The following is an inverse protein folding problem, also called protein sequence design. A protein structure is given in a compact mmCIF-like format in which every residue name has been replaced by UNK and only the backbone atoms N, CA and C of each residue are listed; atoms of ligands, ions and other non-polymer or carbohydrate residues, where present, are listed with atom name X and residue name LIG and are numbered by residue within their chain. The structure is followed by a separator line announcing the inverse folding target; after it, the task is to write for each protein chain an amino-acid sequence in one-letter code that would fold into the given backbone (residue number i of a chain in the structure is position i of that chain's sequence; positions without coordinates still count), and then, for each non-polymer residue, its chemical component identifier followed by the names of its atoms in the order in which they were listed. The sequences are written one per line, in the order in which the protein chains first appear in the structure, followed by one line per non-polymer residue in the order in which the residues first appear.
data_IF_037890791763
#
_entry.id   IF_037890791763
#
_cell.length_a   1.000
_cell.length_b   1.000
_cell.length_c   1.000
_cell.angle_alpha   90.00
_cell.angle_beta   90.00
_cell.angle_gamma   90.00
#
_symmetry.space_group_name_H-M   'P 1'
#
loop_
_entity.id
_entity.type
_entity.pdbx_description
1 polymer ?
#
# COMPACT_ATOMS: atom_id res chain seq x y z
N UNK A 1 -7.67 16.51 1.03
CA UNK A 1 -6.80 15.51 0.56
C UNK A 1 -5.55 15.89 1.09
N UNK A 2 -5.11 14.97 1.94
CA UNK A 2 -3.95 15.35 3.03
C UNK A 2 -2.92 14.30 2.76
N UNK A 3 -1.76 14.65 3.53
CA UNK A 3 -0.42 13.83 3.11
C UNK A 3 -0.40 11.86 3.13
N UNK A 4 -1.67 11.71 3.61
CA UNK A 4 -1.82 9.98 3.61
C UNK A 4 -3.24 9.51 2.98
N UNK A 5 -3.63 10.35 2.34
CA UNK A 5 -4.36 10.04 1.13
C UNK A 5 -3.53 9.83 -0.07
N UNK A 6 -2.70 11.04 -0.12
CA UNK A 6 -1.85 10.96 -1.17
C UNK A 6 -0.49 9.47 -0.86
N UNK A 7 0.08 9.42 -0.02
CA UNK A 7 0.35 8.18 0.53
C UNK A 7 0.09 6.92 0.15
N UNK A 8 -1.31 6.41 0.26
CA UNK A 8 -1.71 5.48 0.13
C UNK A 8 -1.93 5.28 -1.04
N UNK A 9 -2.50 6.31 -2.41
CA UNK A 9 -2.45 5.67 -3.55
C UNK A 9 -1.38 5.57 -4.12
N UNK A 10 -0.39 6.09 -3.59
CA UNK A 10 1.08 5.88 -3.92
C UNK A 10 1.61 4.28 -3.88
N UNK A 11 1.30 4.08 -2.58
CA UNK A 11 1.57 3.04 -1.98
C UNK A 11 0.80 1.61 -2.66
N UNK A 12 -0.27 2.37 -3.36
CA UNK A 12 -1.04 1.59 -4.48
C UNK A 12 -0.63 1.52 -5.92
N UNK A 13 0.22 2.52 -6.49
CA UNK A 13 0.98 2.44 -7.87
C UNK A 13 2.50 0.97 -7.03
N UNK A 14 2.99 1.46 -6.22
CA UNK A 14 4.20 0.78 -5.91
C UNK A 14 4.08 -0.61 -6.04
N UNK A 15 2.92 -0.98 -5.70
CA UNK A 15 2.52 -2.83 -5.29
C UNK A 15 2.15 -2.72 -6.59
N UNK A 16 1.79 -2.67 -7.90
CA UNK A 16 1.29 -2.66 -9.06
C UNK A 16 2.20 -2.82 -9.48
N UNK A 17 3.28 -1.70 -10.07
CA UNK A 17 4.79 -2.18 -10.27
C UNK A 17 5.87 -3.23 -9.85
N UNK A 18 5.39 -3.70 -8.48
CA UNK A 18 6.12 -5.02 -8.37
C UNK A 18 5.57 -6.08 -8.50
N UNK A 19 4.28 -6.27 -8.59
CA UNK A 19 3.27 -7.59 -8.72
C UNK A 19 2.88 -7.62 -10.16
N UNK A 20 3.19 -7.18 -10.93
CA UNK A 20 2.54 -7.20 -12.04
C UNK A 20 3.16 -8.22 -12.72
N UNK A 21 2.14 -9.42 -13.05
CA UNK A 21 2.90 -10.96 -13.45
C UNK A 21 3.33 -9.85 -15.22
N UNK A 22 4.52 -10.74 -15.75
CA UNK A 22 5.13 -10.23 -17.27
C UNK A 22 3.79 -10.39 -18.74
N UNK A 23 2.57 -10.97 -17.87
CA UNK A 23 1.66 -11.51 -18.95
C UNK A 23 0.75 -10.46 -19.31
N UNK A 24 0.49 -9.03 -18.79
CA UNK A 24 -0.12 -8.33 -19.13
C UNK A 24 0.31 -6.90 -19.50
N UNK A 25 0.07 -6.92 -21.01
CA UNK A 25 0.77 -6.06 -22.12
C UNK A 25 -0.89 -4.72 -21.94
N UNK A 26 -1.00 -3.61 -21.12
CA UNK A 26 -2.35 -2.56 -21.06
C UNK A 26 -2.78 -2.33 -22.67
N UNK A 27 -3.44 -2.33 -23.00
CA UNK A 27 -3.76 -1.81 -24.25
C UNK A 27 -4.04 -0.03 -24.24
N UNK A 28 -3.78 0.62 -23.50
CA UNK A 28 -3.28 2.25 -23.60
C UNK A 28 -1.99 2.41 -23.13
N UNK A 29 -1.50 2.62 -23.33
CA UNK A 29 -0.24 3.69 -23.29
C UNK A 29 -0.43 5.33 -23.13
N UNK A 30 -0.39 6.18 -22.15
CA UNK A 30 -0.86 7.17 -22.31
C UNK A 30 0.52 8.31 -22.70
N UNK A 31 0.64 9.12 -23.26
CA UNK A 31 1.56 10.17 -23.88
C UNK A 31 1.87 11.30 -22.92
N UNK A 32 2.86 11.86 -22.42
CA UNK A 32 3.28 13.05 -21.54
C UNK A 32 4.21 13.80 -22.96
N UNK A 33 4.18 15.67 -23.10
CA UNK A 33 4.30 15.80 -24.02
C UNK A 33 4.93 16.78 -23.34
N UNK A 34 6.36 17.12 -22.92
CA UNK A 34 6.77 18.38 -22.23
C UNK A 34 7.88 18.67 -24.16
N UNK A 35 7.56 20.13 -23.83
CA UNK A 35 8.20 20.91 -25.10
C UNK A 35 9.30 20.26 -25.73
N UNK A 36 9.09 19.51 -27.18
CA UNK A 36 10.34 18.70 -27.90
C UNK A 36 10.82 17.52 -27.62
N UNK A 37 9.97 16.70 -26.80
CA UNK A 37 10.44 15.28 -26.49
C UNK A 37 9.06 14.30 -26.20
N UNK A 38 8.76 13.62 -26.52
CA UNK A 38 7.86 12.63 -26.55
C UNK A 38 8.33 11.78 -25.20
N UNK A 39 7.82 11.41 -23.81
CA UNK A 39 8.46 10.23 -23.29
C UNK A 39 6.89 9.33 -22.97
N UNK A 40 7.24 8.61 -23.65
CA UNK A 40 5.71 7.11 -23.61
C UNK A 40 6.18 6.52 -22.01
N UNK A 41 5.19 6.99 -21.18
CA UNK A 41 4.86 6.60 -19.75
C UNK A 41 3.99 5.36 -20.12
N UNK A 42 4.22 4.30 -19.11
CA UNK A 42 2.86 3.44 -18.46
C UNK A 42 2.00 4.46 -17.73
N UNK A 43 1.19 3.32 -17.23
CA UNK A 43 -0.20 4.21 -17.15
C UNK A 43 0.07 4.21 -15.37
N UNK A 44 0.82 3.71 -14.65
CA UNK A 44 2.18 3.83 -13.56
C UNK A 44 2.29 5.15 -13.06
N UNK A 45 3.39 5.12 -14.23
CA UNK A 45 4.54 5.98 -14.67
C UNK A 45 3.05 7.92 -14.26
N UNK A 46 2.51 7.38 -15.53
CA UNK A 46 1.35 8.44 -15.31
C UNK A 46 0.93 9.05 -14.02
N UNK A 47 0.27 7.89 -13.23
CA UNK A 47 -0.24 7.69 -11.98
C UNK A 47 0.74 8.71 -11.05
N UNK A 48 2.21 8.41 -10.67
CA UNK A 48 2.94 8.90 -10.39
C UNK A 48 3.09 10.16 -10.54
N UNK A 49 3.22 10.92 -11.60
CA UNK A 49 3.23 11.87 -12.11
C UNK A 49 2.08 12.62 -11.48
N UNK A 50 0.70 12.25 -11.41
CA UNK A 50 -0.26 12.75 -10.45
C UNK A 50 -0.43 12.85 -9.60
N UNK A 51 0.68 12.04 -8.91
CA UNK A 51 0.44 11.98 -7.64
C UNK A 51 1.70 12.98 -6.79
N UNK A 52 2.60 13.24 -7.31
CA UNK A 52 3.48 14.23 -7.60
C UNK A 52 2.92 15.38 -7.90
N UNK A 53 2.21 15.97 -8.84
CA UNK A 53 1.48 17.03 -8.93
C UNK A 53 0.38 17.37 -7.43
N UNK A 54 -0.36 16.53 -7.33
CA UNK A 54 -1.26 16.33 -6.16
C UNK A 54 -0.66 17.06 -4.78
N UNK A 55 0.82 16.51 -4.53
CA UNK A 55 1.60 16.79 -2.93
C UNK A 55 1.94 18.33 -3.67
N UNK A 56 2.19 18.87 -4.59
CA UNK A 56 2.88 20.33 -4.87
C UNK A 56 1.40 21.70 -4.77
N UNK A 57 0.28 20.43 -5.19
CA UNK A 57 -0.90 21.85 -4.43
C UNK A 57 -1.22 21.55 -3.43
N UNK A 58 -1.01 20.60 -2.97
CA UNK A 58 -1.27 20.19 -0.94
C UNK A 58 -0.88 21.02 -0.51
N UNK A 59 0.91 21.36 -1.02
CA UNK A 59 2.24 22.29 -0.02
C UNK A 59 1.78 24.09 -1.20
N UNK A 60 1.16 24.18 -1.95
CA UNK A 60 0.76 25.22 -2.58
C UNK A 60 -0.18 26.03 -1.26
N UNK A 61 -1.62 25.17 -1.06
CA UNK A 61 -2.78 25.39 -0.24
C UNK A 61 -2.06 25.73 0.74
N UNK A 62 -1.23 24.88 1.22
CA UNK A 62 -0.67 25.22 3.15
C UNK A 62 0.57 26.64 3.22
N UNK A 63 1.08 26.13 2.12
CA UNK A 63 1.80 27.90 2.15
C UNK A 63 1.07 28.89 2.16
N UNK A 64 0.24 28.66 1.21
CA UNK A 64 -1.26 30.30 1.37
C UNK A 64 -1.54 30.69 2.90
N UNK A 65 -2.10 28.96 3.22
CA UNK A 65 -3.23 28.99 4.36
C UNK A 65 -1.75 29.56 5.41
N UNK A 66 -0.76 29.11 5.86
CA UNK A 66 0.15 29.45 6.91
C UNK A 66 1.26 30.62 6.14
N UNK A 67 1.06 31.29 5.54
CA UNK A 67 2.00 32.56 4.72
C UNK A 67 3.39 32.00 5.20
N UNK A 68 3.71 30.79 4.22
CA UNK A 68 5.05 30.38 4.35
C UNK A 68 5.84 30.04 3.22
N UNK A 69 6.79 30.34 2.75
CA UNK A 69 7.37 30.13 1.74
C UNK A 69 7.08 28.64 1.21
N UNK A 70 6.47 28.69 -0.20
CA UNK A 70 6.61 27.56 -0.85
C UNK A 70 7.31 26.42 -0.98
N UNK A 71 8.54 26.91 -1.48
CA UNK A 71 9.68 25.44 -1.47
C UNK A 71 9.77 25.25 -0.28
N UNK A 72 9.96 25.93 1.19
CA UNK A 72 9.89 25.02 2.55
C UNK A 72 8.39 24.25 2.45
N UNK A 73 7.31 24.41 2.27
CA UNK A 73 6.25 23.54 2.87
C UNK A 73 6.06 22.51 1.80
N UNK A 74 6.62 23.09 0.47
CA UNK A 74 6.71 21.50 -0.57
C UNK A 74 7.79 20.41 0.16
N UNK A 75 8.68 20.71 0.91
CA UNK A 75 9.89 19.97 1.44
C UNK A 75 9.21 19.02 2.53
N UNK A 76 8.38 19.63 3.26
CA UNK A 76 7.94 19.50 4.46
C UNK A 76 6.88 18.29 4.17
N UNK A 77 5.93 18.65 2.92
CA UNK A 77 4.61 18.25 2.49
C UNK A 77 5.26 16.44 1.86
N UNK A 78 6.35 16.68 1.04
CA UNK A 78 7.21 15.26 0.49
C UNK A 78 7.75 14.54 1.65
N UNK A 79 8.09 15.14 2.64
CA UNK A 79 8.98 14.22 3.99
C UNK A 79 7.63 13.68 4.22
N UNK A 80 6.26 14.54 4.66
CA UNK A 80 5.14 13.91 5.08
C UNK A 80 4.44 12.71 4.47
N UNK A 81 4.39 12.94 3.18
CA UNK A 81 3.79 11.63 2.34
C UNK A 81 5.08 10.62 2.53
N UNK A 82 6.31 10.78 2.30
CA UNK A 82 7.52 10.09 2.78
C UNK A 82 7.04 9.19 3.80
N UNK A 83 7.18 9.68 5.03
CA UNK A 83 7.05 9.17 6.32
C UNK A 83 5.70 8.32 6.40
N UNK A 84 4.19 9.15 5.61
CA UNK A 84 3.02 7.98 5.84
C UNK A 84 3.42 7.08 4.41
N UNK A 85 3.91 7.42 3.95
CA UNK A 85 4.26 5.96 2.62
C UNK A 85 5.19 4.46 3.23
N UNK A 86 5.92 5.29 4.39
CA UNK A 86 7.35 3.90 4.91
C UNK A 86 6.36 3.52 6.07
N UNK A 87 5.20 3.77 7.07
CA UNK A 87 4.39 3.56 7.49
C UNK A 87 3.55 2.30 7.15
N UNK A 88 2.89 2.72 6.07
CA UNK A 88 2.18 2.04 5.46
C UNK A 88 3.24 0.38 4.49
N UNK A 89 4.08 0.67 3.60
CA UNK A 89 4.87 -0.51 3.56
C UNK A 89 5.86 -0.79 4.34
N UNK A 90 5.45 -0.51 5.51
CA UNK A 90 6.58 -1.51 6.25
C UNK A 90 5.90 -2.67 7.19
N UNK A 91 4.88 -3.10 7.12
CA UNK A 91 4.26 -4.36 6.90
C UNK A 91 4.38 -5.46 5.58
N UNK A 92 4.76 -4.58 4.92
CA UNK A 92 4.48 -5.77 3.33
C UNK A 92 6.40 -6.05 3.20
N UNK A 93 6.90 -5.37 3.91
CA UNK A 93 8.65 -5.91 3.86
C UNK A 93 8.76 -7.24 4.94
N UNK A 94 7.99 -6.97 5.69
CA UNK A 94 8.17 -8.57 6.67
C UNK A 94 9.02 -9.82 6.31
N UNK A 95 9.77 -10.32 6.28
CA UNK A 95 10.48 -11.44 6.32
C UNK A 95 9.26 -12.71 6.20
N UNK A 96 8.35 -12.21 7.22
CA UNK A 96 7.82 -13.74 8.08
C UNK A 96 6.46 -13.76 7.56
N UNK A 97 6.10 -12.31 6.44
CA UNK A 97 4.93 -12.23 6.05
C UNK A 97 5.25 -12.96 4.41
N UNK A 98 6.74 -12.90 3.77
CA UNK A 98 7.05 -13.44 2.60
C UNK A 98 6.59 -14.88 3.32
N UNK A 99 7.03 -15.44 4.07
CA UNK A 99 6.85 -16.73 4.24
C UNK A 99 5.31 -17.73 4.33
N UNK A 100 4.48 -16.61 4.79
CA UNK A 100 3.03 -16.93 4.71
C UNK A 100 2.36 -16.80 3.63
N UNK A 101 1.32 -17.75 3.44
CA UNK A 101 0.30 -17.87 2.25
C UNK A 101 -0.50 -16.80 2.14
N UNK A 102 -0.68 -16.23 1.59
CA UNK A 102 -1.23 -15.11 1.05
C UNK A 102 -2.76 -15.74 0.32
N UNK A 103 -3.98 -14.21 0.86
CA UNK A 103 -5.07 -15.44 1.27
C UNK A 103 -5.87 -13.98 0.66
N UNK A 104 -6.55 -14.24 -0.63
CA UNK A 104 -7.59 -13.30 -1.08
C UNK A 104 -9.16 -13.45 -0.31
N UNK A 105 -9.69 -12.59 -0.18
CA UNK A 105 -10.54 -12.83 0.59
C UNK A 105 -11.84 -12.76 -0.12
N UNK A 106 -12.59 -13.60 -0.37
CA UNK A 106 -13.85 -13.85 -1.73
C UNK A 106 -14.92 -13.05 -1.31
N UNK A 107 -15.42 -13.31 0.18
CA UNK A 107 -16.59 -12.53 0.75
C UNK A 107 -16.28 -11.62 1.96
N UNK A 108 -17.43 -10.73 1.89
CA UNK A 108 -17.37 -9.90 2.96
C UNK A 108 -18.18 -10.25 4.03
N UNK A 109 -17.32 -9.86 5.26
CA UNK A 109 -17.72 -10.68 6.76
C UNK A 109 -16.94 -11.18 7.34
N UNK A 110 -16.11 -11.73 6.44
CA UNK A 110 -14.49 -12.51 7.15
C UNK A 110 -14.41 -11.62 8.47
N UNK A 111 -14.36 -12.73 9.97
CA UNK A 111 -13.57 -11.84 10.74
C UNK A 111 -12.08 -11.84 11.19
N UNK A 112 -11.41 -10.94 11.60
CA UNK A 112 -9.88 -11.36 12.20
C UNK A 112 -9.97 -11.90 13.12
N UNK A 113 -9.38 -13.14 13.62
CA UNK A 113 -9.73 -14.05 14.79
C UNK A 113 -8.76 -13.06 15.93
N UNK A 114 -7.73 -12.01 15.26
CA UNK A 114 -6.59 -11.26 16.60
C UNK A 114 -7.62 -9.97 17.06
N UNK A 115 -7.42 -8.85 16.13
CA UNK A 115 -8.22 -7.86 16.18
C UNK A 115 -9.67 -8.16 16.77
N UNK A 116 -10.41 -9.12 15.92
CA UNK A 116 -12.40 -8.94 15.90
C UNK A 116 -12.96 -7.74 14.62
N UNK A 117 -11.81 -7.21 14.51
CA UNK A 117 -12.55 -6.53 13.02
C UNK A 117 -12.49 -7.39 11.52
N UNK A 118 -13.51 -7.06 10.75
CA UNK A 118 -13.76 -7.55 9.46
C UNK A 118 -12.77 -7.42 8.64
N UNK A 119 -12.09 -8.30 7.55
CA UNK A 119 -11.32 -8.23 6.99
C UNK A 119 -11.73 -7.64 5.21
N UNK A 120 -10.86 -6.93 4.85
CA UNK A 120 -11.89 -5.98 3.57
C UNK A 120 -11.61 -7.12 2.25
N UNK A 121 -12.61 -7.33 1.25
CA UNK A 121 -12.23 -7.68 0.41
C UNK A 121 -11.38 -7.35 -0.44
N UNK A 122 -10.53 -8.13 -1.04
CA UNK A 122 -9.63 -7.12 -1.61
C UNK A 122 -10.02 -6.52 -3.22
N UNK A 123 -10.30 -5.20 -3.44
CA UNK A 123 -10.49 -4.59 -4.39
C UNK A 123 -9.50 -5.29 -5.02
N UNK A 124 -9.05 -4.88 -6.47
CA UNK A 124 -7.84 -5.58 -7.25
C UNK A 124 -7.33 -3.90 -7.76
N UNK A 125 -7.54 -3.24 -7.27
CA UNK A 125 -7.41 -2.07 -7.15
C UNK A 125 -6.38 -0.99 -6.02
N UNK A 126 -6.59 -1.88 -4.59
CA UNK A 126 -5.78 -0.90 -3.29
C UNK A 126 -4.56 -2.06 -3.20
N UNK A 127 -3.39 -1.17 -2.68
CA UNK A 127 -2.20 -1.59 -1.82
C UNK A 127 -3.09 -2.07 -0.54
N UNK A 128 -3.64 -3.07 -0.35
CA UNK A 128 -4.63 -3.37 1.19
C UNK A 128 -3.56 -3.94 2.11
N UNK A 129 -2.28 -3.01 2.51
CA UNK A 129 -1.38 -3.21 3.62
C UNK A 129 -2.97 -3.70 4.70
N UNK A 130 -3.71 -3.74 4.46
CA UNK A 130 -4.69 -4.32 5.85
C UNK A 130 -5.28 -5.59 5.16
N UNK A 131 -5.82 -5.72 4.06
CA UNK A 131 -6.89 -6.78 3.71
C UNK A 131 -5.98 -7.57 2.61
N UNK A 132 -4.86 -7.62 2.74
CA UNK A 132 -4.24 -8.75 2.07
C UNK A 132 -4.14 -10.22 3.32
N UNK A 133 -5.05 -10.90 3.43
CA UNK A 133 -4.98 -12.20 5.22
C UNK A 133 -3.45 -12.59 4.35
N UNK A 134 -3.62 -13.10 5.28
CA UNK A 134 -2.54 -13.87 5.82
C UNK A 134 -2.78 -15.57 6.42
N UNK A 135 -2.57 -16.83 5.67
CA UNK A 135 -2.99 -17.90 6.17
C UNK A 135 -1.84 -18.88 6.50
N UNK A 136 -1.89 -19.51 7.88
CA UNK A 136 -1.31 -20.57 8.13
C UNK A 136 -1.17 -21.56 7.87
N UNK A 137 -0.13 -22.81 7.97
CA UNK A 137 -0.51 -24.12 7.69
C UNK A 137 -1.49 -24.44 8.11
N UNK A 138 -2.03 -24.59 9.16
CA UNK A 138 -3.46 -24.92 10.05
C UNK A 138 -4.93 -24.84 9.12
N UNK A 139 -4.70 -23.81 8.28
CA UNK A 139 -5.66 -23.53 7.07
C UNK A 139 -6.02 -22.29 7.67
N UNK A 140 -6.10 -21.36 8.90
CA UNK A 140 -6.55 -20.08 9.49
C UNK A 140 -5.85 -18.56 8.96
N UNK A 141 -6.48 -17.76 8.55
CA UNK A 141 -6.34 -16.19 8.13
C UNK A 141 -6.69 -15.47 9.22
N UNK A 142 -5.54 -14.60 8.79
CA UNK A 142 -5.51 -12.99 9.79
C UNK A 142 -5.27 -12.38 8.48
N UNK A 143 -5.57 -10.61 9.25
CA UNK A 143 -5.06 -9.62 8.80
C UNK A 143 -3.24 -9.49 8.98
N UNK A 144 -2.68 -9.05 7.98
CA UNK A 144 -0.99 -9.16 7.65
C UNK A 144 -0.30 -8.69 8.97
N UNK A 145 -1.01 -7.84 9.44
CA UNK A 145 -0.24 -6.80 9.98
C UNK A 145 -0.92 -7.33 11.85
N UNK A 146 -1.94 -7.90 11.86
CA UNK A 146 -2.39 -8.82 13.13
C UNK A 146 -1.68 -10.27 13.58
N UNK A 147 -1.42 -10.62 12.25
CA UNK A 147 -0.77 -12.29 12.48
C UNK A 147 0.65 -12.05 12.75
N UNK A 148 1.45 -11.18 11.65
CA UNK A 148 3.00 -10.31 12.16
C UNK A 148 3.25 -9.99 13.33
N UNK A 149 2.45 -9.31 13.66
CA UNK A 149 2.67 -9.03 15.06
C UNK A 149 2.62 -10.11 16.24
N UNK A 150 1.57 -11.14 16.03
CA UNK A 150 1.36 -12.11 16.87
C UNK A 150 2.56 -13.10 17.06
N UNK A 151 3.07 -13.16 15.54
CA UNK A 151 4.31 -14.54 15.35
C UNK A 151 5.32 -14.11 16.01
N UNK A 152 5.59 -12.69 16.07
CA UNK A 152 6.88 -12.27 16.56
C UNK A 152 6.91 -12.80 18.32
N UNK A 153 5.90 -13.04 19.12
CA UNK A 153 6.21 -13.66 20.06
C UNK A 153 5.72 -14.54 20.22
N UNK A 154 4.42 -15.54 19.30
CA UNK A 154 4.08 -16.56 19.72
C UNK A 154 3.91 -17.35 18.70
N UNK A 155 4.65 -18.57 18.03
CA UNK A 155 5.19 -19.51 17.12
C UNK A 155 4.11 -20.02 16.49
N UNK A 156 2.12 -19.96 17.03
CA UNK A 156 1.68 -20.51 17.42
C UNK A 156 0.63 -19.95 16.43
N UNK A 157 -0.61 -20.49 15.99
CA UNK A 157 -2.08 -19.74 15.58
C UNK A 157 -3.10 -19.18 16.70
N UNK A 158 -3.17 -18.03 16.53
CA UNK A 158 -4.42 -17.59 17.55
C UNK A 158 -5.40 -18.23 18.41
N UNK A 159 -6.11 -19.29 16.37
CA UNK A 159 -7.23 -19.82 16.95
C UNK A 159 -6.69 -21.29 17.76
N UNK A 160 -6.30 -22.10 16.83
CA UNK A 160 -6.02 -23.28 17.39
C UNK A 160 -4.69 -24.00 17.73
N UNK A 161 -3.81 -23.30 17.93
CA UNK A 161 -2.55 -23.07 18.25
C UNK A 161 -1.18 -24.28 17.47
N UNK A 162 -1.98 -23.93 16.26
CA UNK A 162 -0.60 -25.29 15.24
C UNK A 162 -0.04 -24.43 15.33
N UNK A 163 1.63 -24.97 15.48
CA UNK A 163 2.87 -24.32 15.16
C UNK A 163 3.01 -24.44 13.67
N UNK A 164 3.50 -22.97 13.58
CA UNK A 164 3.60 -22.69 12.16
C UNK A 164 4.98 -23.06 11.68
N UNK A 165 6.04 -23.77 12.58
CA UNK A 165 7.38 -24.47 12.27
C UNK A 165 7.17 -26.14 12.67
N UNK A 166 6.81 -26.72 12.19
CA UNK A 166 6.76 -28.20 12.82
C UNK A 166 6.70 -29.26 11.54
#
# INVERSE_FOLDING_TARGET
MDEFHIAKSLANVINRLTNTSDDYLPEEEGYFEEKNSRILLSFEEIKLAKLHAMTAELAMAKAKELHQDFPTVLKQTEFAVSIQLGKLLAPTVDPLLASLRRVEIEKEGEICGVCQEEMVVAEPAVLDVCGVARGLGCGHFFHSFCISRWLKENMCCPLCRYHTFG
#
